data_IF_750321307325
#
_entry.id   IF_750321307325
#
_cell.length_a   1.000
_cell.length_b   1.000
_cell.length_c   1.000
_cell.angle_alpha   90.00
_cell.angle_beta   90.00
_cell.angle_gamma   90.00
#
_symmetry.space_group_name_H-M   'P 1'
#
loop_
_entity.id
_entity.type
_entity.pdbx_description
1 polymer ?
#
# COMPACT_ATOMS: atom_id res chain seq x y z
N UNK A 1 -13.30 -12.50 36.77
CA UNK A 1 -13.33 -13.38 35.98
C UNK A 1 -13.77 -13.58 34.87
N UNK A 2 -14.94 -13.70 34.61
CA UNK A 2 -15.36 -13.46 33.30
C UNK A 2 -15.05 -13.01 31.89
N UNK A 3 -14.45 -11.52 32.11
CA UNK A 3 -14.36 -10.96 31.38
C UNK A 3 -12.77 -11.35 30.65
N UNK A 4 -11.99 -11.81 31.91
CA UNK A 4 -10.73 -12.96 31.04
C UNK A 4 -11.02 -14.36 30.47
N UNK A 5 -11.73 -15.31 30.90
CA UNK A 5 -12.17 -15.52 30.05
C UNK A 5 -12.73 -15.46 28.65
N UNK A 6 -13.34 -14.67 28.92
CA UNK A 6 -13.90 -14.15 27.28
C UNK A 6 -13.13 -13.97 26.48
N UNK A 7 -11.94 -12.93 26.69
CA UNK A 7 -10.60 -12.66 26.11
C UNK A 7 -9.40 -13.31 25.63
N UNK A 8 -9.58 -15.02 26.29
CA UNK A 8 -9.16 -15.97 26.25
C UNK A 8 -9.74 -16.53 25.01
N UNK A 9 -11.13 -16.53 25.21
CA UNK A 9 -12.06 -17.81 24.38
C UNK A 9 -11.55 -16.59 23.01
N UNK A 10 -12.12 -15.08 22.79
CA UNK A 10 -11.78 -14.72 21.86
C UNK A 10 -10.33 -14.16 20.87
N UNK A 11 -9.17 -14.64 21.87
CA UNK A 11 -7.94 -14.94 21.55
C UNK A 11 -7.75 -16.27 21.25
N UNK A 12 -8.18 -17.30 21.43
CA UNK A 12 -8.37 -18.48 20.84
C UNK A 12 -9.09 -18.69 19.86
N UNK A 13 -10.34 -17.98 19.32
CA UNK A 13 -11.18 -18.14 18.41
C UNK A 13 -10.32 -17.61 17.45
N UNK A 14 -9.15 -16.35 17.47
CA UNK A 14 -8.87 -15.25 16.19
C UNK A 14 -7.70 -16.20 16.29
N UNK A 15 -6.61 -17.12 17.04
CA UNK A 15 -5.68 -17.92 16.87
C UNK A 15 -6.15 -18.86 16.08
N UNK A 16 -7.34 -19.73 16.38
CA UNK A 16 -7.83 -20.80 15.46
C UNK A 16 -8.26 -20.19 14.23
N UNK A 17 -8.78 -19.12 13.85
CA UNK A 17 -9.14 -17.94 12.85
C UNK A 17 -8.09 -17.91 12.00
N UNK A 18 -7.13 -17.53 12.25
CA UNK A 18 -5.91 -17.07 11.91
C UNK A 18 -4.84 -18.33 11.43
N UNK A 19 -4.50 -19.50 12.62
CA UNK A 19 -4.13 -20.72 11.63
C UNK A 19 -5.14 -21.62 11.03
N UNK A 20 -6.65 -21.53 11.12
CA UNK A 20 -6.83 -21.68 9.80
C UNK A 20 -6.78 -21.17 8.96
N UNK A 21 -6.59 -19.95 8.45
CA UNK A 21 -6.60 -18.70 7.46
C UNK A 21 -4.80 -19.71 7.13
N UNK A 22 -4.18 -19.44 7.98
CA UNK A 22 -2.67 -19.83 7.56
C UNK A 22 -2.60 -20.84 7.00
N UNK A 23 -2.94 -22.08 7.66
CA UNK A 23 -2.82 -23.21 7.11
C UNK A 23 -3.92 -23.45 6.04
N UNK A 24 -4.63 -22.75 5.43
CA UNK A 24 -5.32 -22.72 4.04
C UNK A 24 -4.53 -21.94 2.81
N UNK A 25 -3.84 -20.83 3.64
CA UNK A 25 -3.16 -20.17 2.74
C UNK A 25 -1.83 -20.60 2.28
N UNK A 26 -1.38 -22.11 3.38
CA UNK A 26 0.06 -22.84 3.11
C UNK A 26 -0.12 -23.94 2.84
N UNK A 27 -1.31 -24.81 2.26
CA UNK A 27 -1.94 -25.77 1.44
C UNK A 27 -2.30 -25.16 -0.08
N UNK A 28 -2.19 -23.88 -0.59
CA UNK A 28 -2.29 -23.52 -1.55
C UNK A 28 -1.15 -23.14 -2.38
N UNK A 29 0.25 -23.13 -1.53
CA UNK A 29 1.36 -22.45 -1.52
C UNK A 29 2.19 -23.96 -2.24
N UNK A 30 1.78 -25.16 -1.17
CA UNK A 30 2.43 -26.34 -1.49
C UNK A 30 1.99 -26.66 -2.80
N UNK A 31 0.49 -26.53 -3.37
CA UNK A 31 0.32 -26.94 -4.64
C UNK A 31 0.92 -26.15 -5.74
N UNK A 32 0.89 -24.77 -5.53
CA UNK A 32 1.51 -24.22 -6.80
C UNK A 32 3.21 -24.75 -6.96
N UNK A 33 3.86 -24.80 -6.04
CA UNK A 33 5.35 -25.05 -5.92
C UNK A 33 5.79 -26.48 -6.32
N UNK A 34 5.14 -27.26 -6.35
CA UNK A 34 4.56 -29.12 -6.39
C UNK A 34 4.46 -28.63 -8.04
N UNK A 35 3.60 -27.92 -9.02
CA UNK A 35 3.40 -28.03 -9.99
C UNK A 35 4.69 -27.23 -10.95
N UNK A 36 5.82 -26.57 -10.72
CA UNK A 36 6.97 -26.18 -11.19
C UNK A 36 7.92 -27.40 -10.97
N UNK A 37 8.07 -27.97 -9.85
CA UNK A 37 9.08 -29.36 -9.83
C UNK A 37 8.69 -30.40 -10.46
N UNK A 38 7.48 -31.21 -11.37
CA UNK A 38 7.52 -32.08 -11.52
C UNK A 38 8.02 -32.50 -13.52
N UNK A 39 8.90 -31.36 -13.81
CA UNK A 39 9.36 -31.72 -14.66
C UNK A 39 10.54 -32.77 -14.24
N UNK A 40 10.26 -33.94 -14.06
CA UNK A 40 11.04 -34.65 -13.69
C UNK A 40 11.18 -35.58 -12.73
N UNK A 41 9.97 -36.49 -11.86
CA UNK A 41 10.41 -36.93 -10.53
C UNK A 41 9.55 -38.16 -10.67
N UNK A 42 9.96 -39.69 -10.88
CA UNK A 42 9.76 -41.36 -9.96
C UNK A 42 9.19 -41.24 -8.73
N UNK A 43 7.50 -41.74 -8.94
CA UNK A 43 6.66 -42.03 -8.07
C UNK A 43 7.50 -43.58 -7.04
N UNK A 44 7.65 -43.43 -5.57
CA UNK A 44 7.68 -44.79 -5.42
C UNK A 44 7.27 -44.84 -3.96
N UNK A 45 6.64 -45.63 -3.84
CA UNK A 45 5.44 -45.73 -2.28
C UNK A 45 4.58 -44.91 -1.95
N UNK A 46 2.57 -45.64 -2.19
CA UNK A 46 2.10 -45.10 -1.59
C UNK A 46 1.82 -46.02 -0.35
N UNK A 47 1.19 -45.32 1.00
CA UNK A 47 0.80 -45.66 1.94
C UNK A 47 -0.62 -45.53 2.11
N UNK A 48 -1.34 -46.44 2.58
CA UNK A 48 -2.61 -46.47 2.18
C UNK A 48 -3.50 -45.38 2.65
N UNK A 49 -4.95 -45.11 2.14
CA UNK A 49 -5.74 -43.92 2.82
C UNK A 49 -6.36 -44.24 3.21
N UNK A 50 -6.92 -43.81 5.15
CA UNK A 50 -7.76 -44.10 5.73
C UNK A 50 -9.53 -43.56 5.48
N UNK A 51 -10.40 -44.42 6.16
CA UNK A 51 -11.97 -44.03 5.70
C UNK A 51 -12.42 -42.27 5.58
N UNK A 52 -11.88 -41.64 6.50
CA UNK A 52 -12.23 -39.94 6.44
C UNK A 52 -11.46 -39.28 4.76
N UNK A 53 -10.50 -40.09 4.35
CA UNK A 53 -10.38 -40.13 2.56
C UNK A 53 -11.85 -40.15 1.68
N UNK A 54 -12.33 -41.23 1.75
CA UNK A 54 -13.27 -41.76 1.12
C UNK A 54 -14.73 -40.65 1.30
N UNK A 55 -15.13 -40.14 2.35
CA UNK A 55 -15.41 -39.11 3.06
C UNK A 55 -15.36 -37.47 2.65
N UNK A 56 -14.00 -37.42 2.59
CA UNK A 56 -13.61 -36.01 1.70
C UNK A 56 -13.54 -36.23 0.29
N UNK A 57 -13.66 -37.33 -0.40
CA UNK A 57 -14.00 -37.38 -1.74
C UNK A 57 -15.51 -36.89 -2.36
N UNK A 58 -16.20 -37.42 -1.32
CA UNK A 58 -17.71 -37.36 -1.80
C UNK A 58 -18.57 -36.11 -1.20
N UNK A 59 -17.59 -35.03 -0.27
CA UNK A 59 -17.81 -34.09 -0.31
C UNK A 59 -17.43 -33.02 -0.83
N UNK A 60 -16.39 -33.11 -1.77
CA UNK A 60 -15.75 -32.60 -2.79
C UNK A 60 -16.21 -32.30 -4.47
N UNK A 61 -17.50 -33.75 -4.56
CA UNK A 61 -18.02 -33.58 -5.89
C UNK A 61 -19.62 -32.75 -5.38
N UNK A 62 -19.97 -32.38 -4.47
CA UNK A 62 -21.15 -31.92 -4.21
C UNK A 62 -21.14 -30.76 -3.94
N UNK A 63 -19.90 -30.27 -3.81
CA UNK A 63 -19.47 -28.92 -3.85
C UNK A 63 -18.40 -28.17 -4.73
N UNK A 64 -18.17 -29.26 -5.75
CA UNK A 64 -17.43 -28.29 -7.22
C UNK A 64 -18.53 -28.12 -7.98
N UNK A 65 -19.87 -29.03 -8.15
CA UNK A 65 -21.19 -28.93 -8.79
C UNK A 65 -21.38 -26.88 -9.18
N UNK A 66 -21.41 -26.40 -7.72
CA UNK A 66 -22.03 -25.03 -7.05
C UNK A 66 -21.30 -23.81 -7.72
N UNK A 67 -20.11 -23.93 -8.49
CA UNK A 67 -19.16 -22.63 -8.35
C UNK A 67 -19.44 -21.92 -9.88
N UNK A 68 -19.96 -22.94 -10.41
CA UNK A 68 -19.96 -22.19 -12.08
C UNK A 68 -21.55 -21.48 -12.09
N UNK A 69 -21.33 -20.02 -11.05
CA UNK A 69 -22.06 -19.36 -11.61
C UNK A 69 -21.59 -18.02 -12.07
N UNK A 70 -21.97 -17.33 -13.52
CA UNK A 70 -21.72 -15.99 -13.40
C UNK A 70 -22.36 -14.27 -12.86
N UNK A 71 -21.78 -13.83 -12.06
CA UNK A 71 -22.48 -13.20 -11.11
C UNK A 71 -21.48 -11.88 -10.95
N UNK A 72 -21.91 -10.43 -11.95
CA UNK A 72 -21.57 -9.14 -11.58
C UNK A 72 -20.33 -8.63 -11.63
N UNK A 73 -19.58 -7.77 -12.19
CA UNK A 73 -18.58 -7.92 -13.08
C UNK A 73 -17.57 -6.39 -11.95
N UNK A 74 -18.19 -5.45 -11.65
CA UNK A 74 -17.43 -4.21 -11.05
C UNK A 74 -16.79 -4.07 -10.51
N UNK A 75 -17.04 -4.41 -8.88
CA UNK A 75 -15.80 -3.83 -7.71
C UNK A 75 -14.88 -4.84 -7.29
N UNK A 76 -14.92 -6.11 -7.97
CA UNK A 76 -14.35 -7.89 -7.75
C UNK A 76 -13.35 -6.88 -8.04
N UNK A 77 -12.69 -6.45 -9.32
CA UNK A 77 -11.56 -5.95 -9.97
C UNK A 77 -10.37 -5.05 -9.49
N UNK A 78 -11.20 -4.36 -8.67
CA UNK A 78 -10.60 -3.27 -8.24
C UNK A 78 -10.00 -3.57 -6.67
N UNK A 79 -10.97 -4.38 -5.94
CA UNK A 79 -9.73 -4.67 -4.73
C UNK A 79 -9.18 -6.00 -4.82
N UNK A 80 -9.39 -6.71 -6.12
CA UNK A 80 -8.29 -7.31 -6.44
C UNK A 80 -6.53 -6.33 -6.69
N UNK A 81 -7.15 -5.79 -7.88
CA UNK A 81 -6.06 -4.58 -8.14
C UNK A 81 -5.62 -4.03 -7.10
N UNK A 82 -6.26 -3.70 -5.95
CA UNK A 82 -5.62 -2.88 -4.57
C UNK A 82 -4.45 -4.35 -3.90
N UNK A 83 -5.08 -5.10 -4.06
CA UNK A 83 -4.48 -6.56 -2.89
C UNK A 83 -3.05 -6.44 -3.76
N UNK A 84 -2.94 -6.52 -4.90
CA UNK A 84 -2.35 -6.44 -6.39
C UNK A 84 -0.76 -5.27 -6.51
N UNK A 85 -1.73 -4.12 -6.12
CA UNK A 85 -0.53 -2.71 -5.73
C UNK A 85 0.14 -2.77 -4.45
N UNK A 86 -0.59 -3.37 -3.44
CA UNK A 86 -0.02 -3.64 -2.77
C UNK A 86 0.61 -4.44 -1.57
N UNK A 87 1.06 -5.40 -3.26
CA UNK A 87 1.99 -6.39 -3.16
C UNK A 87 1.84 -7.61 -1.94
N UNK A 88 0.17 -7.41 -1.87
CA UNK A 88 -0.43 -8.16 -0.61
C UNK A 88 -0.59 -9.70 -1.41
N UNK A 89 -0.29 -10.91 -1.05
CA UNK A 89 -0.60 -12.23 -1.57
C UNK A 89 -1.85 -12.78 -1.32
N UNK A 90 -2.94 -11.98 -1.28
CA UNK A 90 -4.19 -11.91 -0.86
C UNK A 90 -5.30 -11.60 -1.89
N UNK A 91 -6.25 -12.08 -1.89
CA UNK A 91 -7.65 -11.68 -2.71
C UNK A 91 -8.58 -10.86 -2.22
N UNK A 92 -8.73 -9.88 -3.18
CA UNK A 92 -9.37 -9.09 -2.72
C UNK A 92 -11.23 -9.40 -1.49
N UNK A 93 -11.50 -10.48 -1.28
CA UNK A 93 -12.14 -10.89 -0.88
C UNK A 93 -11.80 -11.55 0.43
N UNK A 94 -10.56 -12.22 0.36
CA UNK A 94 -9.91 -12.67 1.97
C UNK A 94 -9.56 -11.15 2.46
N UNK A 95 -9.22 -10.46 1.87
CA UNK A 95 -8.61 -9.43 2.73
C UNK A 95 -10.15 -8.73 3.27
N UNK A 96 -11.09 -8.48 2.46
CA UNK A 96 -12.70 -8.47 3.21
C UNK A 96 -12.79 -8.95 4.23
N UNK A 97 -12.55 -10.44 4.04
CA UNK A 97 -13.37 -11.40 5.17
C UNK A 97 -12.40 -11.58 6.59
N UNK A 98 -10.88 -10.94 6.30
CA UNK A 98 -10.01 -10.66 7.33
C UNK A 98 -9.99 -9.45 8.13
N UNK A 99 -10.86 -8.12 7.39
CA UNK A 99 -10.90 -7.19 8.01
C UNK A 99 -12.27 -7.07 8.77
N UNK A 100 -13.20 -7.99 8.51
CA UNK A 100 -14.71 -7.85 8.65
C UNK A 100 -14.92 -8.51 9.71
N UNK A 101 -13.69 -10.08 10.06
CA UNK A 101 -13.75 -10.36 11.17
C UNK A 101 -12.78 -10.04 11.90
N UNK A 102 -12.26 -9.09 12.05
CA UNK A 102 -10.81 -8.23 12.88
C UNK A 102 -12.25 -7.07 13.37
N UNK A 103 -13.41 -6.72 12.36
CA UNK A 103 -14.08 -5.46 13.06
C UNK A 103 -15.01 -6.38 14.55
N UNK A 104 -15.70 -7.65 13.41
CA UNK A 104 -16.53 -8.49 14.59
C UNK A 104 -15.38 -8.33 15.82
N UNK A 105 -14.22 -8.93 15.96
CA UNK A 105 -13.53 -9.12 16.93
C UNK A 105 -13.28 -8.54 17.59
N UNK A 106 -12.95 -7.14 17.34
CA UNK A 106 -12.71 -5.52 18.04
C UNK A 106 -13.99 -5.54 18.67
N UNK A 107 -15.36 -5.60 18.12
CA UNK A 107 -16.66 -5.05 18.84
C UNK A 107 -17.24 -6.15 20.07
N UNK A 108 -16.71 -7.50 19.33
CA UNK A 108 -17.02 -8.56 20.68
C UNK A 108 -16.27 -8.20 21.78
N UNK A 109 -14.67 -8.04 21.99
CA UNK A 109 -14.12 -7.72 23.02
C UNK A 109 -14.61 -5.88 23.61
N UNK A 110 -14.70 -5.17 23.05
CA UNK A 110 -14.82 -4.01 23.84
C UNK A 110 -16.48 -4.50 24.47
N UNK A 111 -17.43 -4.80 23.66
CA UNK A 111 -18.64 -4.71 24.17
C UNK A 111 -18.70 -6.07 25.49
N UNK A 112 -17.89 -6.86 24.94
CA UNK A 112 -17.51 -7.69 26.47
C UNK A 112 -17.13 -7.08 27.81
N UNK A 113 -16.13 -6.04 27.51
CA UNK A 113 -15.11 -5.24 28.96
C UNK A 113 -16.42 -4.52 29.32
N UNK A 114 -17.56 -4.35 28.86
CA UNK A 114 -18.62 -3.50 30.11
C UNK A 114 -18.57 -2.39 29.88
N UNK A 115 -18.06 -1.74 28.61
CA UNK A 115 -18.10 -0.24 27.83
C UNK A 115 -19.50 -0.45 26.93
N UNK A 116 -20.56 0.09 26.59
CA UNK A 116 -21.96 0.29 25.97
C UNK A 116 -21.81 -0.57 24.54
N UNK A 117 -22.55 -0.91 24.34
CA UNK A 117 -22.80 -1.53 22.57
C UNK A 117 -22.69 -0.05 21.62
N UNK A 118 -22.71 0.80 22.32
CA UNK A 118 -21.93 1.96 21.17
C UNK A 118 -20.57 2.13 21.31
N UNK A 119 -19.86 1.69 22.53
CA UNK A 119 -18.29 1.74 22.30
C UNK A 119 -17.72 0.30 21.40
N UNK A 120 -18.66 -0.84 21.10
CA UNK A 120 -18.21 -1.60 20.40
C UNK A 120 -18.72 -1.29 19.41
N UNK A 121 -19.51 -0.61 18.71
CA UNK A 121 -19.78 -0.24 17.45
C UNK A 121 -18.83 0.77 17.00
N UNK A 122 -17.89 1.79 17.38
CA UNK A 122 -17.48 2.52 17.23
C UNK A 122 -16.01 2.05 16.98
N UNK A 123 -15.55 0.77 17.82
CA UNK A 123 -14.52 0.22 18.05
C UNK A 123 -14.32 -0.78 16.38
N UNK A 124 -15.30 -1.95 16.09
CA UNK A 124 -15.56 -2.37 15.03
C UNK A 124 -15.36 -0.99 13.54
N UNK A 125 -15.98 0.05 13.56
CA UNK A 125 -15.53 0.94 12.62
C UNK A 125 -14.62 1.46 12.63
N UNK A 126 -13.36 1.69 13.93
CA UNK A 126 -12.30 2.03 13.73
C UNK A 126 -11.51 0.91 13.16
N UNK A 127 -11.74 -0.45 12.98
CA UNK A 127 -11.26 -1.76 12.91
C UNK A 127 -11.35 -1.30 11.28
N UNK A 128 -12.35 -0.79 10.81
CA UNK A 128 -12.56 -1.22 9.51
C UNK A 128 -11.19 -0.29 8.72
N UNK A 129 -12.14 1.10 9.29
CA UNK A 129 -11.46 2.33 8.67
C UNK A 129 -9.88 1.89 8.95
N UNK A 130 -9.40 1.50 10.05
CA UNK A 130 -7.95 1.66 10.17
C UNK A 130 -7.46 0.61 8.85
N UNK A 131 -7.98 -0.70 8.61
CA UNK A 131 -7.97 -1.34 8.27
C UNK A 131 -7.69 -0.63 6.13
N UNK A 132 -8.78 -0.18 5.82
CA UNK A 132 -8.48 0.59 4.78
C UNK A 132 -7.44 1.60 4.84
N UNK A 133 -7.27 2.51 5.81
CA UNK A 133 -5.45 3.39 6.00
C UNK A 133 -4.58 2.65 6.05
N UNK A 134 -4.57 1.17 6.42
CA UNK A 134 -3.59 0.08 6.20
C UNK A 134 -3.04 -0.36 4.73
N UNK A 135 -4.39 -0.53 4.12
CA UNK A 135 -4.19 -0.62 2.57
C UNK A 135 -3.68 0.03 1.79
N UNK A 136 -4.13 1.51 1.92
CA UNK A 136 -3.80 2.70 1.04
C UNK A 136 -2.24 3.03 1.55
N UNK A 137 -1.96 3.54 2.93
CA UNK A 137 -0.62 3.33 3.26
C UNK A 137 0.30 2.47 2.22
N UNK A 138 -0.21 1.12 2.24
CA UNK A 138 1.16 0.13 1.81
C UNK A 138 1.26 0.38 0.61
N UNK A 139 -0.03 0.27 -0.37
CA UNK A 139 -0.36 0.55 -1.63
C UNK A 139 1.10 2.09 -2.13
N UNK A 140 0.58 3.41 -1.26
CA UNK A 140 1.81 4.54 -1.59
C UNK A 140 2.87 4.15 -1.60
N UNK A 141 3.54 2.86 -0.51
CA UNK A 141 4.48 3.15 0.34
C UNK A 141 5.60 2.43 -1.09
N UNK A 142 4.62 1.36 -1.62
CA UNK A 142 4.79 0.67 -2.68
C UNK A 142 5.34 1.47 -4.20
N UNK A 143 4.62 2.27 -4.26
CA UNK A 143 4.45 3.34 -5.62
C UNK A 143 5.31 4.28 -5.36
N UNK A 144 6.20 4.53 -4.38
CA UNK A 144 7.04 5.53 -3.88
C UNK A 144 8.44 4.69 -3.73
N UNK A 145 8.33 3.87 -3.23
CA UNK A 145 9.51 2.98 -3.37
C UNK A 145 9.55 2.88 -5.13
N UNK A 146 8.97 2.39 -5.78
CA UNK A 146 8.86 1.92 -7.37
C UNK A 146 9.31 3.04 -7.95
N UNK A 147 9.00 4.47 -7.79
CA UNK A 147 9.31 5.59 -8.40
C UNK A 147 10.69 6.64 -7.97
N UNK A 148 10.69 6.15 -6.63
CA UNK A 148 12.38 6.14 -6.02
C UNK A 148 13.21 5.29 -7.05
N UNK A 149 13.31 4.50 -7.51
CA UNK A 149 13.80 2.78 -8.61
C UNK A 149 13.79 3.14 -10.02
N UNK A 150 13.09 4.41 -10.12
CA UNK A 150 12.60 4.27 -11.49
C UNK A 150 13.87 5.16 -12.44
N UNK A 151 14.52 6.01 -12.25
CA UNK A 151 15.88 6.53 -12.48
C UNK A 151 16.94 5.90 -12.73
N UNK A 152 17.06 4.70 -11.65
CA UNK A 152 18.15 3.89 -11.48
C UNK A 152 17.85 2.92 -13.13
N UNK A 153 16.59 2.40 -12.79
CA UNK A 153 15.87 1.34 -14.00
C UNK A 153 16.19 1.93 -15.66
N UNK A 154 15.85 3.75 -15.64
CA UNK A 154 16.19 4.07 -17.12
C UNK A 154 17.45 3.94 -17.34
N UNK A 155 18.58 4.23 -16.54
CA UNK A 155 20.07 3.98 -16.46
C UNK A 155 20.45 2.70 -16.85
N UNK A 156 19.97 1.69 -16.33
CA UNK A 156 20.46 0.02 -16.50
C UNK A 156 19.74 0.36 -17.86
N UNK A 157 18.50 -0.19 -18.26
CA UNK A 157 18.10 0.02 -19.50
C UNK A 157 19.07 0.63 -20.88
N UNK A 158 18.68 1.85 -20.65
CA UNK A 158 19.98 2.85 -21.37
C UNK A 158 21.02 1.87 -21.67
N UNK A 159 21.84 1.85 -20.79
CA UNK A 159 23.10 1.26 -20.40
C UNK A 159 23.33 -0.28 -21.64
N UNK A 160 22.21 -1.16 -20.73
CA UNK A 160 21.95 -2.32 -21.54
C UNK A 160 22.24 -2.55 -23.07
N UNK A 161 21.16 -1.39 -23.80
CA UNK A 161 20.47 -1.40 -25.36
C UNK A 161 21.81 -0.62 -25.62
N UNK A 162 22.73 0.47 -25.12
CA UNK A 162 24.07 0.15 -25.57
C UNK A 162 25.01 -0.35 -25.43
N UNK A 163 25.06 -1.03 -25.02
CA UNK A 163 25.93 -2.16 -24.72
C UNK A 163 25.43 -3.37 -25.41
N UNK A 164 24.24 -3.30 -26.78
CA UNK A 164 24.26 -4.36 -27.76
C UNK A 164 22.75 -5.54 -26.69
N UNK A 165 22.75 -5.20 -25.86
CA UNK A 165 21.49 -6.11 -25.23
C UNK A 165 20.44 -5.81 -25.91
N UNK A 166 19.69 -6.88 -26.34
CA UNK A 166 18.31 -7.10 -26.78
C UNK A 166 16.89 -6.53 -25.76
N UNK A 167 16.13 -5.76 -25.67
CA UNK A 167 15.14 -5.23 -24.70
C UNK A 167 14.48 -6.50 -23.92
N UNK A 168 14.39 -7.65 -24.26
CA UNK A 168 14.29 -9.25 -23.53
C UNK A 168 15.36 -9.11 -22.85
N UNK A 169 16.61 -8.93 -23.02
CA UNK A 169 17.49 -9.20 -22.18
C UNK A 169 17.78 -8.24 -21.56
N UNK A 170 17.56 -7.05 -21.86
CA UNK A 170 17.42 -5.70 -20.65
C UNK A 170 16.46 -5.91 -19.46
N UNK A 171 15.21 -6.67 -20.12
CA UNK A 171 14.46 -6.86 -18.49
C UNK A 171 15.02 -7.90 -17.72
N UNK A 172 15.57 -8.27 -18.45
CA UNK A 172 15.57 -10.13 -17.73
C UNK A 172 16.87 -9.40 -16.72
N UNK A 173 17.83 -8.82 -17.01
CA UNK A 173 18.68 -7.76 -16.03
C UNK A 173 18.41 -6.91 -15.25
N UNK A 174 17.22 -6.27 -15.80
CA UNK A 174 16.62 -6.22 -14.32
C UNK A 174 15.90 -6.34 -13.57
N UNK A 175 15.04 -7.93 -14.00
CA UNK A 175 14.69 -8.65 -12.90
C UNK A 175 15.37 -9.38 -11.86
N UNK A 176 16.54 -9.48 -12.33
CA UNK A 176 17.81 -9.88 -11.06
C UNK A 176 18.45 -8.89 -10.46
N UNK A 177 18.84 -7.80 -10.88
CA UNK A 177 19.55 -7.19 -10.30
C UNK A 177 18.76 -5.83 -9.66
N UNK A 178 17.63 -5.40 -9.93
CA UNK A 178 17.19 -4.38 -9.38
C UNK A 178 16.23 -4.77 -8.00
N UNK A 179 15.87 -4.08 -6.66
CA UNK A 179 15.36 -4.45 -5.39
C UNK A 179 13.96 -4.40 -5.74
N UNK A 180 13.10 -5.21 -5.21
CA UNK A 180 11.80 -5.19 -5.11
C UNK A 180 11.14 -3.90 -4.52
N UNK A 181 10.30 -3.08 -5.19
CA UNK A 181 9.30 -3.94 -5.68
C UNK A 181 9.30 -3.89 -7.56
N UNK A 182 10.98 -3.67 -7.83
CA UNK A 182 11.03 -3.01 -8.97
C UNK A 182 11.08 -4.87 -10.15
N UNK A 183 12.10 -5.54 -9.58
CA UNK A 183 12.48 -7.01 -9.81
C UNK A 183 11.63 -7.82 -9.84
N UNK A 184 10.36 -7.60 -9.12
CA UNK A 184 9.10 -8.70 -9.06
C UNK A 184 8.67 -8.28 -10.42
N UNK A 185 8.16 -7.07 -10.57
CA UNK A 185 7.32 -7.02 -11.82
C UNK A 185 7.97 -7.09 -13.30
N UNK A 186 9.37 -7.12 -13.18
CA UNK A 186 9.91 -7.02 -14.38
C UNK A 186 10.18 -8.39 -14.85
N UNK A 187 10.34 -9.58 -13.43
CA UNK A 187 10.54 -11.15 -13.32
C UNK A 187 8.78 -11.61 -14.08
N UNK A 188 7.95 -11.11 -13.80
CA UNK A 188 6.28 -11.30 -14.06
C UNK A 188 5.94 -10.54 -15.13
N UNK A 189 6.56 -10.00 -16.17
CA UNK A 189 7.08 -9.88 -17.35
C UNK A 189 7.43 -10.99 -17.94
N UNK A 190 8.88 -11.16 -17.75
CA UNK A 190 9.54 -12.12 -18.51
C UNK A 190 8.86 -13.50 -18.15
N UNK A 191 8.21 -13.34 -17.07
CA UNK A 191 7.33 -14.95 -16.88
C UNK A 191 6.16 -15.04 -17.82
N UNK A 192 5.25 -13.84 -18.09
CA UNK A 192 4.36 -13.79 -18.68
C UNK A 192 4.60 -13.74 -20.36
N UNK A 193 6.01 -13.58 -21.14
CA UNK A 193 6.81 -13.53 -22.29
C UNK A 193 6.96 -15.32 -22.46
N UNK A 194 7.52 -16.21 -21.04
CA UNK A 194 7.60 -17.06 -21.35
C UNK A 194 7.11 -18.19 -21.56
N UNK A 195 5.15 -18.37 -21.10
CA UNK A 195 4.40 -18.03 -21.53
C UNK A 195 3.51 -17.55 -22.43
N UNK A 196 4.08 -17.19 -23.91
CA UNK A 196 3.46 -16.83 -24.98
C UNK A 196 2.91 -15.85 -25.10
N UNK A 197 3.04 -14.40 -23.67
CA UNK A 197 2.42 -13.52 -23.90
C UNK A 197 3.12 -12.57 -25.16
N UNK A 198 2.65 -11.31 -25.61
CA UNK A 198 3.43 -10.26 -26.09
C UNK A 198 3.90 -9.69 -25.03
N UNK A 199 5.13 -9.23 -25.50
CA UNK A 199 5.94 -8.10 -24.07
C UNK A 199 5.24 -6.72 -24.28
N UNK A 200 4.33 -6.49 -25.10
CA UNK A 200 3.10 -5.33 -25.24
C UNK A 200 2.57 -5.30 -23.79
N UNK A 201 1.54 -6.26 -24.29
CA UNK A 201 0.75 -6.60 -23.52
C UNK A 201 0.99 -6.80 -21.57
N UNK A 202 2.53 -7.76 -21.17
CA UNK A 202 3.13 -7.81 -20.27
C UNK A 202 3.06 -6.50 -19.72
N UNK A 203 3.63 -5.79 -20.29
CA UNK A 203 4.06 -4.14 -19.73
C UNK A 203 3.14 -3.36 -19.50
N UNK A 204 2.11 -3.28 -20.12
CA UNK A 204 0.96 -2.73 -20.40
C UNK A 204 0.15 -3.35 -18.88
N UNK A 205 0.02 -4.39 -18.26
CA UNK A 205 -0.36 -5.45 -17.12
C UNK A 205 0.48 -4.71 -16.27
N UNK A 206 1.23 -5.10 -16.45
CA UNK A 206 2.78 -4.70 -15.03
C UNK A 206 2.62 -2.87 -14.86
N UNK A 207 1.78 -2.25 -15.96
CA UNK A 207 1.29 -0.42 -15.82
C UNK A 207 0.38 -0.64 -14.88
N UNK A 208 -0.74 -1.26 -15.10
CA UNK A 208 -1.98 -1.37 -14.14
C UNK A 208 -1.59 -1.90 -13.00
N UNK A 209 -0.42 -2.17 -12.60
CA UNK A 209 -0.31 -3.17 -11.64
C UNK A 209 0.88 -2.40 -10.40
N UNK A 210 1.59 -1.61 -11.25
CA UNK A 210 2.08 -0.11 -10.57
C UNK A 210 1.20 0.89 -9.98
N UNK A 211 0.36 1.16 -11.16
CA UNK A 211 -0.30 2.64 -11.20
C UNK A 211 0.52 3.64 -10.75
N UNK A 212 1.88 3.91 -11.54
CA UNK A 212 2.12 5.24 -11.26
C UNK A 212 2.24 6.37 -12.36
N UNK A 213 1.58 7.47 -12.56
CA UNK A 213 1.91 7.92 -13.41
C UNK A 213 3.58 8.21 -14.30
N UNK A 214 4.49 8.46 -13.62
CA UNK A 214 5.49 8.49 -14.22
C UNK A 214 6.16 7.26 -14.94
N UNK A 215 6.07 6.23 -14.76
CA UNK A 215 6.34 4.57 -14.90
C UNK A 215 5.13 4.81 -16.46
N UNK A 216 3.95 4.75 -15.81
CA UNK A 216 3.10 5.02 -17.38
C UNK A 216 3.51 5.57 -18.78
N UNK A 217 4.06 6.88 -18.42
CA UNK A 217 4.54 7.55 -19.28
C UNK A 217 5.90 6.73 -19.84
N UNK A 218 6.52 6.41 -19.66
CA UNK A 218 8.04 5.42 -19.70
C UNK A 218 7.18 4.51 -20.56
N UNK A 219 6.34 3.78 -19.96
CA UNK A 219 5.67 2.05 -20.67
C UNK A 219 5.14 2.55 -22.15
N UNK A 220 4.19 3.66 -22.08
CA UNK A 220 4.19 4.52 -23.27
C UNK A 220 4.70 4.59 -24.62
N UNK A 221 5.91 5.58 -24.19
CA UNK A 221 7.48 5.74 -24.90
C UNK A 221 7.88 4.55 -25.62
N UNK A 222 8.17 3.14 -24.52
CA UNK A 222 9.31 1.89 -24.72
C UNK A 222 7.93 1.43 -26.10
N UNK A 223 6.36 1.50 -25.60
CA UNK A 223 5.58 0.70 -26.65
C UNK A 223 5.76 1.33 -27.88
N UNK A 224 5.28 2.78 -28.31
CA UNK A 224 5.56 3.40 -29.09
C UNK A 224 6.68 3.38 -30.03
N UNK A 225 8.08 3.32 -29.55
CA UNK A 225 9.20 3.16 -29.84
C UNK A 225 9.39 1.86 -30.66
N UNK A 226 9.18 0.52 -29.59
CA UNK A 226 8.68 -0.60 -29.99
C UNK A 226 8.18 -1.05 -31.98
N UNK A 227 7.01 -0.05 -31.68
CA UNK A 227 6.12 -0.28 -32.94
C UNK A 227 6.84 0.60 -34.13
N UNK A 228 7.52 1.39 -33.88
CA UNK A 228 7.66 2.58 -34.95
C UNK A 228 9.45 2.23 -35.29
N UNK A 229 10.05 1.77 -34.24
CA UNK A 229 11.70 1.26 -34.86
C UNK A 229 12.26 2.47 -34.73
N UNK A 230 13.87 2.33 -33.66
CA UNK A 230 14.47 3.55 -33.70
C UNK A 230 15.53 3.42 -32.99
N UNK A 231 16.20 4.52 -32.59
CA UNK A 231 17.15 4.14 -31.19
C UNK A 231 16.75 4.85 -29.74
N UNK A 232 15.52 3.69 -29.81
CA UNK A 232 15.04 3.69 -28.03
C UNK A 232 15.92 4.12 -26.99
N UNK A 233 17.98 3.84 -27.01
CA UNK A 233 18.61 4.15 -26.49
C UNK A 233 18.42 5.48 -26.30
N UNK A 234 18.39 6.69 -26.94
CA UNK A 234 18.31 8.11 -27.22
C UNK A 234 17.21 8.60 -26.98
N UNK A 235 15.95 8.13 -26.40
CA UNK A 235 14.37 8.53 -26.01
C UNK A 235 14.81 8.10 -24.58
N UNK A 236 15.19 6.97 -24.24
CA UNK A 236 15.21 6.68 -23.24
C UNK A 236 15.98 7.62 -22.29
N UNK A 237 17.38 8.15 -22.59
CA UNK A 237 18.35 9.08 -21.97
C UNK A 237 17.37 10.31 -22.12
N UNK A 238 16.65 10.75 -23.13
CA UNK A 238 15.69 12.06 -22.55
C UNK A 238 14.68 11.99 -21.53
N UNK A 239 14.15 10.42 -21.70
CA UNK A 239 13.60 10.54 -20.61
C UNK A 239 13.74 10.41 -19.26
N UNK A 240 14.72 10.05 -18.86
CA UNK A 240 15.86 9.84 -18.01
C UNK A 240 16.13 11.03 -17.43
N UNK A 241 16.41 12.09 -18.21
CA UNK A 241 17.36 13.19 -17.58
C UNK A 241 15.79 14.25 -17.46
N UNK A 242 14.85 13.75 -18.16
CA UNK A 242 13.41 14.64 -17.51
C UNK A 242 12.75 14.31 -16.77
N UNK A 243 12.68 12.84 -16.36
CA UNK A 243 12.16 12.22 -14.82
C UNK A 243 13.45 12.82 -13.64
N UNK A 244 14.83 12.84 -13.70
CA UNK A 244 15.32 12.64 -13.23
C UNK A 244 15.54 14.62 -12.76
N UNK A 245 15.52 15.47 -13.39
CA UNK A 245 14.84 16.80 -13.31
C UNK A 245 13.66 17.14 -12.25
N UNK A 246 12.89 16.51 -12.96
CA UNK A 246 11.97 16.70 -12.07
C UNK A 246 11.96 15.94 -10.73
N UNK A 247 12.34 14.67 -10.65
CA UNK A 247 12.85 14.58 -9.32
C UNK A 247 13.61 15.71 -8.73
N UNK A 248 14.43 16.17 -9.06
CA UNK A 248 15.39 17.22 -8.72
C UNK A 248 14.60 18.28 -8.35
N UNK A 249 13.75 19.03 -9.08
CA UNK A 249 12.87 20.31 -8.77
C UNK A 249 12.06 19.40 -7.84
N UNK A 250 11.17 18.50 -7.85
CA UNK A 250 10.27 17.82 -6.35
C UNK A 250 10.98 18.19 -5.02
N UNK A 251 12.06 17.20 -4.84
CA UNK A 251 13.05 17.38 -4.06
C UNK A 251 13.20 18.89 -3.16
N UNK A 252 13.89 19.33 -4.52
CA UNK A 252 13.92 20.93 -4.10
C UNK A 252 13.05 21.69 -3.84
N UNK A 253 11.94 21.93 -4.70
CA UNK A 253 10.83 22.33 -3.70
C UNK A 253 10.17 21.60 -2.50
N UNK A 254 10.32 20.25 -2.30
CA UNK A 254 10.02 19.76 -1.33
C UNK A 254 11.04 20.64 0.02
N UNK A 255 12.03 20.63 0.11
CA UNK A 255 13.14 21.00 0.54
C UNK A 255 12.76 22.80 1.13
N UNK A 256 12.77 23.62 0.03
CA UNK A 256 12.15 24.92 0.18
C UNK A 256 10.39 25.12 1.13
N UNK A 257 9.83 24.02 0.74
CA UNK A 257 8.61 24.59 1.37
C UNK A 257 8.67 23.87 2.78
N UNK A 258 9.22 22.94 2.93
CA UNK A 258 9.14 22.31 4.16
C UNK A 258 10.31 23.30 5.69
N UNK A 259 11.09 23.86 4.92
CA UNK A 259 11.52 25.39 5.52
C UNK A 259 10.71 26.22 5.92
N UNK A 260 9.96 26.43 4.89
CA UNK A 260 8.84 27.87 5.17
C UNK A 260 7.72 26.70 5.94
N UNK A 261 7.16 25.72 5.77
CA UNK A 261 6.72 25.27 6.84
C UNK A 261 7.05 24.84 8.25
N UNK A 262 7.80 24.80 8.42
CA UNK A 262 9.17 25.10 9.46
C UNK A 262 8.90 26.45 10.20
N UNK A 263 9.31 27.54 9.94
CA UNK A 263 8.83 28.91 10.17
C UNK A 263 7.76 29.23 10.19
N UNK A 264 6.84 29.11 9.92
CA UNK A 264 5.24 28.89 10.10
C UNK A 264 4.62 28.32 11.23
N UNK A 265 5.30 27.06 11.63
CA UNK A 265 4.89 26.29 12.94
C UNK A 265 5.79 27.17 13.58
N UNK A 266 6.71 27.23 13.80
CA UNK A 266 7.45 28.22 14.78
C UNK A 266 6.89 29.46 14.70
N UNK A 267 6.67 30.15 13.87
CA UNK A 267 6.01 31.28 14.51
C UNK A 267 4.52 31.44 15.15
N UNK A 268 3.70 30.56 14.91
CA UNK A 268 2.47 29.83 15.14
C UNK A 268 2.75 29.71 16.79
N UNK A 269 3.83 28.37 17.26
CA UNK A 269 3.87 28.64 18.52
C UNK A 269 4.71 29.56 19.18
N UNK A 270 5.44 30.41 18.57
CA UNK A 270 5.52 31.47 19.82
C UNK A 270 4.83 32.41 21.01
N UNK A 271 3.30 32.72 20.72
CA UNK A 271 2.55 33.02 21.08
C UNK A 271 1.80 32.21 21.99
N UNK A 272 1.96 31.02 22.14
CA UNK A 272 1.84 29.94 22.68
C UNK A 272 2.58 30.09 23.82
N UNK A 273 3.69 29.61 23.43
CA UNK A 273 5.18 29.82 24.09
C UNK A 273 5.85 30.53 25.02
N UNK A 274 5.42 31.69 24.71
CA UNK A 274 5.46 32.99 25.65
C UNK A 274 4.22 33.04 26.49
N UNK A 275 3.12 32.42 26.09
CA UNK A 275 1.85 32.32 27.07
C UNK A 275 1.89 31.78 28.17
N UNK A 276 2.80 30.23 27.75
CA UNK A 276 3.20 29.30 28.89
C UNK A 276 4.19 29.78 29.87
N UNK A 277 4.64 30.40 29.20
CA UNK A 277 6.86 31.18 29.85
C UNK A 277 5.76 31.96 31.16
N UNK A 278 5.31 32.80 30.48
CA UNK A 278 4.67 33.93 31.37
C UNK A 278 3.21 33.08 32.53
N UNK A 279 2.76 32.33 32.23
CA UNK A 279 2.33 31.93 32.98
C UNK A 279 2.80 31.25 34.19
N UNK A 280 4.41 30.56 33.79
CA UNK A 280 5.13 29.83 35.35
C UNK A 280 5.71 31.06 35.53
N UNK A 281 6.11 31.81 34.85
CA UNK A 281 7.33 32.98 35.58
C UNK A 281 6.81 33.78 35.87
N UNK A 282 5.53 34.78 35.49
CA UNK A 282 5.10 35.88 36.15
C UNK A 282 3.48 35.46 35.84
N UNK A 283 2.72 34.72 37.12
CA UNK A 283 1.06 34.67 36.56
C UNK A 283 0.20 35.81 36.82
N UNK A 284 1.22 37.04 37.77
CA UNK A 284 0.23 38.61 38.21
C UNK A 284 0.19 38.92 36.77
N UNK A 285 0.99 38.67 35.59
CA UNK A 285 0.91 39.47 33.84
C UNK A 285 -0.30 38.57 33.68
N UNK A 286 -0.33 37.73 33.78
CA UNK A 286 -1.51 37.15 32.61
C UNK A 286 -3.18 37.04 33.27
N UNK A 287 -3.03 37.36 34.74
CA UNK A 287 -4.77 37.24 35.53
C UNK A 287 -5.49 37.83 34.97
N UNK A 288 -4.87 39.57 34.76
CA UNK A 288 -5.75 40.60 33.44
C UNK A 288 -6.37 39.75 32.77
N UNK A 289 -5.41 39.30 31.86
CA UNK A 289 -5.71 38.43 30.36
C UNK A 289 -6.68 37.82 30.09
N UNK A 290 -7.04 36.50 31.90
CA UNK A 290 -7.73 35.44 31.79
C UNK A 290 -8.93 35.79 32.60
N UNK A 291 -9.08 37.36 33.39
CA UNK A 291 -10.11 37.09 34.46
C UNK A 291 -10.93 38.38 33.95
N UNK A 292 -10.57 39.50 33.11
CA UNK A 292 -11.01 40.20 32.36
C UNK A 292 -11.98 39.99 31.27
N UNK A 293 -13.36 40.87 31.07
CA UNK A 293 -14.00 40.53 29.76
C UNK A 293 -13.61 40.84 28.65
N UNK A 294 -12.58 42.10 28.62
CA UNK A 294 -11.75 42.51 27.66
C UNK A 294 -10.46 41.71 27.60
N UNK A 295 -9.57 41.06 28.48
CA UNK A 295 -8.66 40.28 27.93
C UNK A 295 -9.26 38.92 27.44
N UNK A 296 -10.10 37.99 27.53
CA UNK A 296 -11.06 37.22 27.04
C UNK A 296 -11.18 37.37 25.62
N UNK A 297 -11.64 38.72 24.80
CA UNK A 297 -12.14 39.23 23.94
C UNK A 297 -10.48 39.03 23.13
N UNK A 298 -9.86 39.99 23.96
CA UNK A 298 -8.58 40.56 23.31
C UNK A 298 -7.64 38.87 22.39
N UNK A 299 -7.81 37.67 23.34
CA UNK A 299 -7.28 36.07 23.50
C UNK A 299 -8.25 35.79 22.16
N UNK A 300 -9.52 35.92 22.07
CA UNK A 300 -10.31 35.61 21.13
C UNK A 300 -9.68 36.31 19.72
N UNK A 301 -9.66 37.15 20.05
CA UNK A 301 -9.39 38.07 18.31
C UNK A 301 -7.70 37.54 18.20
N UNK A 302 -6.97 37.56 18.78
CA UNK A 302 -5.66 36.93 18.90
C UNK A 302 -5.80 35.57 18.06
N UNK A 303 -6.22 34.78 18.86
CA UNK A 303 -6.24 33.16 18.30
C UNK A 303 -7.14 33.50 17.08
N UNK A 304 -8.07 34.06 16.41
CA UNK A 304 -8.59 34.07 15.14
C UNK A 304 -7.55 34.32 14.34
N UNK A 305 -6.79 35.74 14.49
CA UNK A 305 -6.09 36.10 13.60
C UNK A 305 -4.21 35.24 13.86
N UNK A 306 -4.49 34.50 14.44
CA UNK A 306 -3.55 33.42 14.54
C UNK A 306 -3.83 32.07 13.70
N UNK A 307 -4.97 32.05 13.59
CA UNK A 307 -5.72 30.79 12.78
C UNK A 307 -5.32 31.17 11.41
N UNK A 308 -5.76 32.50 11.00
CA UNK A 308 -5.65 33.13 10.07
C UNK A 308 -4.80 33.48 9.11
N UNK A 309 -3.32 33.81 9.93
CA UNK A 309 -2.41 33.57 9.78
C UNK A 309 -1.32 32.45 9.20
N UNK A 310 -1.73 31.32 9.92
CA UNK A 310 -1.10 30.12 10.07
C UNK A 310 -1.69 29.77 8.27
N UNK A 311 -3.56 29.66 8.48
CA UNK A 311 -3.87 29.43 6.79
C UNK A 311 -3.19 29.91 5.98
N UNK A 312 -2.69 31.48 6.13
CA UNK A 312 -2.38 32.09 4.61
C UNK A 312 -0.57 31.29 4.23
N UNK A 313 0.06 31.35 5.80
CA UNK A 313 1.18 30.63 5.68
C UNK A 313 1.11 29.33 4.26
N UNK A 314 0.30 28.16 5.46
CA UNK A 314 -0.09 26.98 4.80
C UNK A 314 -0.57 26.79 3.33
N UNK A 315 -0.87 28.25 2.74
CA UNK A 315 -1.22 28.04 1.40
C UNK A 315 -0.01 28.65 0.69
N UNK A 316 0.37 29.85 0.94
CA UNK A 316 1.47 30.23 -0.02
C UNK A 316 2.58 29.10 0.23
N UNK A 317 2.99 28.27 0.99
CA UNK A 317 3.84 27.44 0.69
C UNK A 317 3.50 26.53 0.10
N UNK A 318 1.89 25.77 0.11
CA UNK A 318 2.09 24.77 -0.73
C UNK A 318 2.11 24.98 -2.32
N UNK A 319 2.92 24.48 -2.91
CA UNK A 319 3.47 24.46 -4.39
C UNK A 319 2.76 23.65 -5.05
N UNK A 320 2.26 23.58 -5.70
CA UNK A 320 1.85 22.97 -6.72
C UNK A 320 2.72 22.65 -8.03
N UNK A 321 3.33 21.72 -8.22
CA UNK A 321 4.33 21.04 -8.97
C UNK A 321 3.95 20.34 -10.30
#
# INVERSE_FOLDING_TARGET
MIGLVALLFAFLFFLGLYAGLSVYIQRRREVSQRIQQYAGYTPAEVRQAGFLEILRNKFHELFAERVRRPGRPWNRKKLDLMMIQAGLPLLGNEYLAISGGLAVLVFLVTALMGRSLLTGLLGGILAIFGSVIFLKRRINRRKEAFERQLADCLTLVSNSLRAGFSFLQTMEIISREMQPPMSTEFANVMRNTALGRTVEDALQEMDQRVGNEDFSLVITAVLIQQQVGGNLATILDTIRETISERIRLRREVGTLTAQGKFSGIVLTCIPVALGLFFAVSSPEYLKPLLTTSIGKMAIGVAVVMEIIGYLLISRIVDIKI
#
